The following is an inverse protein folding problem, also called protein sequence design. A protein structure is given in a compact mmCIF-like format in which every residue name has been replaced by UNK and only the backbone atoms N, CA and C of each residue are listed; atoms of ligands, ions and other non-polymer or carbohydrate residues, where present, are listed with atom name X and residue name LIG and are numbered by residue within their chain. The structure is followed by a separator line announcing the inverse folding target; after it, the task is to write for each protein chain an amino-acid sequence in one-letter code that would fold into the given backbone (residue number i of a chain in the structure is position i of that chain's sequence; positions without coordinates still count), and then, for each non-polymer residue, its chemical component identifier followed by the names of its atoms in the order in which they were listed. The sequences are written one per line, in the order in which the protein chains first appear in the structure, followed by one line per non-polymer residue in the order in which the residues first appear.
data_IF_192093363988
#
_entry.id   IF_192093363988
#
_cell.length_a   1.000
_cell.length_b   1.000
_cell.length_c   1.000
_cell.angle_alpha   90.00
_cell.angle_beta   90.00
_cell.angle_gamma   90.00
#
_symmetry.space_group_name_H-M   'P 1'
#
loop_
_entity.id
_entity.type
_entity.pdbx_description
1 polymer ?
#
# COMPACT_ATOMS: atom_id res chain seq x y z
N UNK A 1 -17.37 3.29 58.36
CA UNK A 1 -17.84 2.97 57.37
C UNK A 1 -16.13 3.05 56.45
N UNK A 2 -15.33 2.02 56.13
CA UNK A 2 -14.33 1.79 55.49
C UNK A 2 -14.54 1.84 53.91
N UNK A 3 -14.76 2.38 52.57
CA UNK A 3 -14.94 2.76 51.55
C UNK A 3 -13.88 1.92 50.86
N UNK A 4 -13.16 1.07 50.44
CA UNK A 4 -12.11 0.63 49.38
C UNK A 4 -12.42 1.33 48.00
N UNK A 5 -11.39 2.03 47.63
CA UNK A 5 -11.81 2.32 46.54
C UNK A 5 -11.82 1.06 45.36
N UNK A 6 -12.22 0.69 44.39
CA UNK A 6 -12.21 -0.57 43.33
C UNK A 6 -11.55 0.23 42.52
N UNK A 7 -10.24 -0.27 42.09
CA UNK A 7 -9.45 0.73 41.38
C UNK A 7 -10.06 -0.39 40.15
N UNK A 8 -10.41 0.45 38.95
CA UNK A 8 -10.87 -0.37 37.80
C UNK A 8 -10.05 -0.19 36.51
N UNK A 9 -9.04 -1.09 36.60
CA UNK A 9 -7.75 -1.50 35.50
C UNK A 9 -8.84 -1.39 33.96
N UNK A 10 -8.80 -0.38 33.19
CA UNK A 10 -9.45 -0.29 31.93
C UNK A 10 -8.38 -1.18 30.88
N UNK A 11 -8.53 -2.20 30.46
CA UNK A 11 -7.94 -2.82 29.93
C UNK A 11 -7.67 -2.34 28.55
N UNK A 12 -6.80 -1.72 27.94
CA UNK A 12 -6.64 -1.20 26.98
C UNK A 12 -6.68 -2.34 26.03
N UNK A 13 -7.54 -2.96 24.84
CA UNK A 13 -7.44 -3.86 23.97
C UNK A 13 -6.05 -3.33 23.15
N UNK A 14 -5.31 -4.12 23.00
CA UNK A 14 -4.24 -4.09 21.86
C UNK A 14 -4.75 -4.07 20.51
N UNK A 15 -4.81 -2.73 20.30
CA UNK A 15 -5.10 -2.81 18.91
C UNK A 15 -3.48 -3.14 17.66
N UNK A 16 -3.92 -3.60 16.52
CA UNK A 16 -3.22 -3.69 15.46
C UNK A 16 -3.39 -3.03 14.52
N UNK A 17 -2.35 -2.55 13.74
CA UNK A 17 -2.56 -1.61 12.62
C UNK A 17 -2.82 -2.57 11.46
N UNK A 18 -3.74 -2.54 10.84
CA UNK A 18 -4.20 -2.95 8.92
C UNK A 18 -3.12 -1.81 8.09
N UNK A 19 -2.45 -2.10 7.13
CA UNK A 19 -1.93 -1.22 5.83
C UNK A 19 -1.87 -1.75 5.03
N UNK A 20 -1.12 -1.31 3.79
CA UNK A 20 -0.56 -1.39 2.45
C UNK A 20 0.29 -0.70 2.74
N UNK A 21 1.53 -1.45 1.69
CA UNK A 21 3.10 -0.90 1.61
C UNK A 21 3.36 -0.65 0.51
N UNK A 22 3.89 0.72 0.25
CA UNK A 22 4.20 1.11 -1.79
C UNK A 22 5.49 1.64 -0.82
N UNK A 23 6.61 1.28 -2.07
CA UNK A 23 8.33 1.50 -2.10
C UNK A 23 7.75 2.92 -2.54
N UNK A 24 8.72 3.86 -1.82
CA UNK A 24 9.33 5.24 -2.33
C UNK A 24 10.84 5.59 -2.75
N UNK A 25 10.45 5.78 -4.06
CA UNK A 25 12.27 5.84 -4.31
C UNK A 25 12.48 6.45 -6.02
N UNK A 26 12.15 7.76 -5.93
CA UNK A 26 12.15 9.04 -6.77
C UNK A 26 13.02 8.53 -7.92
N UNK A 27 12.68 8.68 -8.83
CA UNK A 27 13.40 8.31 -10.47
C UNK A 27 13.75 6.83 -10.58
N UNK A 28 13.37 6.12 -9.78
CA UNK A 28 13.51 4.21 -10.19
C UNK A 28 12.37 3.50 -10.43
N UNK A 29 12.50 2.27 -11.12
CA UNK A 29 11.86 1.35 -11.29
C UNK A 29 10.93 0.97 -10.61
N UNK A 30 11.42 1.08 -9.02
CA UNK A 30 10.42 0.80 -7.75
C UNK A 30 9.48 2.06 -7.63
N UNK A 31 9.31 2.79 -7.72
CA UNK A 31 8.63 4.24 -7.64
C UNK A 31 7.40 3.59 -7.50
N UNK A 32 6.90 3.66 -6.59
CA UNK A 32 5.39 3.13 -6.03
C UNK A 32 4.99 1.97 -6.39
N UNK A 33 6.23 0.90 -6.38
CA UNK A 33 5.58 -0.64 -6.74
C UNK A 33 5.30 -0.93 -4.87
N UNK A 34 4.83 -2.32 -5.12
CA UNK A 34 4.22 -2.70 -3.88
C UNK A 34 5.30 -4.37 -3.07
N UNK A 35 5.12 -4.31 -1.95
CA UNK A 35 5.51 -5.88 -1.80
C UNK A 35 4.86 -7.34 -2.13
N UNK A 36 5.51 -7.68 -2.77
CA UNK A 36 4.52 -8.77 -3.53
C UNK A 36 5.24 -10.49 -2.89
N UNK A 37 5.13 -11.55 -2.52
CA UNK A 37 5.26 -12.71 -2.21
C UNK A 37 5.67 -13.17 -3.05
N UNK A 38 6.76 -14.07 -3.27
CA UNK A 38 7.60 -14.71 -4.13
C UNK A 38 8.24 -16.29 -3.67
N UNK A 39 7.50 -16.96 -3.73
CA UNK A 39 7.76 -18.08 -2.64
C UNK A 39 7.70 -18.12 -1.25
N UNK A 40 9.19 -18.15 -0.65
CA UNK A 40 9.63 -17.36 0.53
C UNK A 40 9.98 -16.17 0.66
N UNK A 41 9.96 -15.29 -0.26
CA UNK A 41 10.79 -14.08 -0.26
C UNK A 41 9.93 -13.42 -0.94
N UNK A 42 10.26 -12.01 -0.38
CA UNK A 42 9.27 -10.64 -0.42
C UNK A 42 10.17 -10.14 -1.36
N UNK A 43 9.23 -9.62 -2.73
CA UNK A 43 10.16 -8.85 -3.84
C UNK A 43 9.41 -7.88 -4.38
N UNK A 44 9.76 -6.34 -4.90
CA UNK A 44 8.98 -5.61 -5.37
C UNK A 44 8.14 -5.82 -6.82
N UNK A 45 7.12 -4.93 -7.12
CA UNK A 45 6.18 -5.43 -7.87
C UNK A 45 4.93 -4.57 -8.19
N UNK A 46 4.57 -4.43 -9.37
CA UNK A 46 3.65 -3.42 -9.95
C UNK A 46 2.13 -4.23 -9.00
N UNK A 47 2.00 -5.52 -8.96
CA UNK A 47 0.75 -5.99 -8.36
C UNK A 47 1.06 -7.12 -7.33
N UNK A 48 0.13 -7.54 -6.78
CA UNK A 48 0.05 -8.85 -6.13
C UNK A 48 0.64 -8.45 -4.52
N UNK A 49 -0.13 -7.38 -3.76
CA UNK A 49 -0.02 -6.44 -2.38
C UNK A 49 0.17 -7.70 -1.36
N UNK A 50 0.92 -7.71 -0.75
CA UNK A 50 -0.05 -8.16 0.47
C UNK A 50 -0.66 -7.06 1.40
N UNK A 51 -1.60 -8.12 2.48
CA UNK A 51 -2.11 -7.31 3.31
C UNK A 51 -1.65 -7.05 4.50
N UNK A 52 -0.91 -6.01 4.99
CA UNK A 52 -0.33 -6.44 6.25
C UNK A 52 -0.96 -5.59 7.13
N UNK A 53 -0.71 -6.56 8.55
CA UNK A 53 -1.11 -5.81 10.09
C UNK A 53 -0.06 -5.65 10.50
N UNK A 54 0.94 -4.73 11.47
CA UNK A 54 1.44 -4.71 12.07
C UNK A 54 0.63 -4.50 13.34
N UNK A 55 1.14 -5.95 13.92
CA UNK A 55 0.54 -6.17 15.58
C UNK A 55 0.85 -5.64 16.94
N UNK A 56 0.21 -5.46 17.36
CA UNK A 56 0.29 -4.72 18.68
C UNK A 56 1.95 -5.12 19.50
N UNK A 57 2.26 -6.13 19.15
CA UNK A 57 3.46 -6.76 19.57
C UNK A 57 4.90 -6.42 18.52
N UNK A 58 4.30 -5.86 18.06
CA UNK A 58 5.34 -5.09 16.80
C UNK A 58 5.58 -6.44 15.88
N UNK A 59 5.18 -7.26 15.74
CA UNK A 59 5.12 -7.92 14.88
C UNK A 59 4.34 -7.54 13.54
N UNK A 60 5.07 -8.00 12.58
CA UNK A 60 4.06 -8.06 10.90
C UNK A 60 3.74 -9.07 10.01
N UNK A 61 2.47 -9.35 9.90
CA UNK A 61 2.32 -10.37 9.09
C UNK A 61 1.22 -9.94 8.02
N UNK A 62 1.49 -10.83 6.49
CA UNK A 62 0.60 -10.59 5.66
C UNK A 62 -0.55 -11.52 5.99
N UNK A 63 -1.60 -10.94 5.95
CA UNK A 63 -3.23 -11.26 6.57
C UNK A 63 -3.62 -12.47 4.71
N UNK A 64 -2.88 -12.59 3.82
CA UNK A 64 -3.52 -13.10 2.81
C UNK A 64 -2.50 -14.47 3.07
N UNK A 65 -1.14 -14.56 3.02
CA UNK A 65 -0.81 -15.84 3.46
C UNK A 65 -0.72 -16.37 5.12
N UNK A 66 -1.15 -15.85 5.74
CA UNK A 66 -1.30 -15.59 6.99
C UNK A 66 0.49 -16.28 7.78
N UNK A 67 1.25 -15.39 7.04
CA UNK A 67 2.80 -15.62 7.46
C UNK A 67 3.21 -14.10 8.12
N UNK A 68 4.40 -14.16 8.88
CA UNK A 68 5.38 -12.81 8.96
C UNK A 68 6.34 -12.53 8.31
N UNK A 69 6.04 -11.56 8.41
CA UNK A 69 7.25 -10.71 7.74
C UNK A 69 8.66 -11.04 8.49
N UNK A 70 9.89 -11.34 8.14
CA UNK A 70 11.09 -12.05 8.59
C UNK A 70 11.99 -11.25 8.38
N UNK A 71 13.11 -10.05 8.84
CA UNK A 71 14.35 -10.00 8.49
C UNK A 71 15.34 -11.37 9.02
N UNK A 72 15.65 -12.15 8.06
CA UNK A 72 16.88 -12.87 8.25
C UNK A 72 18.38 -12.70 8.58
N UNK A 73 18.95 -13.55 8.86
CA UNK A 73 20.36 -12.97 9.23
C UNK A 73 20.81 -12.62 8.07
N UNK A 74 20.70 -13.02 6.90
CA UNK A 74 21.52 -12.40 5.46
C UNK A 74 20.52 -11.07 5.11
N UNK A 75 20.19 -10.56 5.99
CA UNK A 75 19.30 -9.49 5.69
C UNK A 75 18.13 -9.39 5.26
N UNK A 76 17.70 -10.81 4.27
CA UNK A 76 16.66 -10.86 3.47
C UNK A 76 15.39 -10.95 4.15
N UNK A 77 14.09 -10.14 3.66
CA UNK A 77 13.09 -9.85 3.84
C UNK A 77 12.03 -11.26 2.89
N UNK A 78 11.46 -11.95 3.82
CA UNK A 78 10.68 -13.01 3.85
C UNK A 78 9.80 -13.38 4.55
N UNK A 79 8.88 -14.36 4.14
CA UNK A 79 7.55 -14.74 5.07
C UNK A 79 8.08 -16.08 5.69
N UNK A 80 7.49 -16.13 6.96
CA UNK A 80 7.98 -16.71 8.13
C UNK A 80 6.74 -17.35 9.00
N UNK A 81 6.48 -18.61 9.49
CA UNK A 81 5.68 -19.09 10.53
C UNK A 81 5.55 -18.31 11.72
N UNK A 82 6.69 -17.98 12.62
CA UNK A 82 6.89 -17.51 13.15
C UNK A 82 6.76 -15.80 13.21
N UNK A 83 6.06 -15.32 14.43
CA UNK A 83 6.58 -14.14 14.70
C UNK A 83 7.79 -13.46 14.81
N UNK A 84 8.40 -12.07 14.40
CA UNK A 84 9.18 -11.58 14.66
C UNK A 84 9.24 -9.84 14.90
N UNK A 85 9.54 -9.75 16.14
CA UNK A 85 9.00 -8.10 16.58
C UNK A 85 10.06 -6.95 16.14
N UNK A 86 9.60 -6.29 16.52
CA UNK A 86 10.97 -4.92 16.02
C UNK A 86 10.36 -4.38 14.59
N UNK A 87 9.16 -4.60 14.40
CA UNK A 87 8.57 -3.37 13.43
C UNK A 87 7.97 -2.37 13.98
N UNK A 88 7.45 -1.11 13.19
CA UNK A 88 6.91 -0.10 14.07
C UNK A 88 6.73 0.95 12.80
N UNK A 89 5.95 1.93 12.87
CA UNK A 89 6.31 3.14 12.15
C UNK A 89 6.75 4.45 12.84
N UNK A 90 7.66 4.99 11.53
CA UNK A 90 8.01 6.07 11.54
C UNK A 90 7.53 7.31 10.88
N UNK A 91 7.03 7.86 11.48
CA UNK A 91 5.47 8.84 10.87
C UNK A 91 5.06 7.91 10.05
N UNK A 92 5.13 7.85 8.52
CA UNK A 92 4.13 7.22 7.64
C UNK A 92 4.87 6.09 7.24
N UNK A 93 6.51 5.57 7.69
CA UNK A 93 7.45 4.79 7.27
C UNK A 93 7.41 3.50 7.65
N UNK A 94 7.33 2.11 7.55
CA UNK A 94 8.03 1.28 7.82
C UNK A 94 9.24 1.03 8.57
N UNK A 95 9.80 0.52 9.53
CA UNK A 95 11.03 0.75 10.15
C UNK A 95 10.92 -0.78 10.94
N UNK A 96 11.80 -0.96 10.76
CA UNK A 96 12.41 -2.25 11.97
C UNK A 96 13.71 -1.69 12.89
N UNK A 97 13.25 -2.25 14.18
CA UNK A 97 14.01 -1.55 15.42
C UNK A 97 14.90 -0.51 15.22
N UNK A 98 13.56 0.74 15.15
CA UNK A 98 14.13 2.09 14.44
C UNK A 98 14.75 2.49 13.22
N UNK A 99 15.18 1.39 12.39
CA UNK A 99 15.56 2.20 11.20
C UNK A 99 14.83 1.30 9.83
N UNK A 100 14.09 2.36 8.88
CA UNK A 100 13.36 2.36 7.84
C UNK A 100 14.44 2.32 6.23
N UNK A 101 15.49 1.75 6.83
CA UNK A 101 16.75 1.29 5.54
C UNK A 101 16.20 0.36 5.36
N UNK A 102 15.18 0.21 4.01
CA UNK A 102 15.03 -1.12 2.91
C UNK A 102 15.77 -1.25 1.61
N UNK A 103 16.01 -2.09 0.86
CA UNK A 103 17.05 -2.37 -0.64
C UNK A 103 16.50 -3.01 -1.14
N UNK A 104 15.93 -2.96 -2.31
CA UNK A 104 15.56 -3.59 -3.64
C UNK A 104 16.99 -3.87 -4.35
N UNK A 105 17.00 -5.36 -4.46
CA UNK A 105 18.68 -5.87 -5.17
C UNK A 105 17.90 -6.73 -6.38
N UNK A 106 18.95 -7.34 -6.74
CA UNK A 106 18.86 -7.96 -7.62
C UNK A 106 17.69 -9.02 -7.83
N UNK A 107 16.92 -9.10 -8.72
CA UNK A 107 15.59 -10.05 -8.85
C UNK A 107 14.70 -9.36 -8.45
N UNK A 108 14.69 -7.96 -8.05
CA UNK A 108 13.80 -7.41 -7.16
C UNK A 108 13.49 -7.49 -5.64
N UNK A 109 14.13 -8.50 -5.11
CA UNK A 109 13.92 -9.00 -3.52
C UNK A 109 14.67 -7.52 -3.04
N UNK A 110 13.78 -8.02 -1.45
CA UNK A 110 13.64 -6.64 -0.62
C UNK A 110 15.00 -7.50 0.31
N UNK A 111 15.95 -6.90 0.62
CA UNK A 111 16.52 -6.34 1.92
C UNK A 111 16.32 -5.56 3.01
N UNK A 112 17.15 -5.74 4.28
CA UNK A 112 16.91 -4.73 4.91
C UNK A 112 18.38 -4.00 5.14
N UNK A 113 18.32 -2.89 5.81
CA UNK A 113 19.54 -2.06 5.86
C UNK A 113 21.06 -2.62 5.02
N UNK A 114 20.29 -3.10 3.73
CA UNK A 114 22.15 -3.66 2.80
C UNK A 114 22.42 -2.87 1.87
N UNK A 115 23.83 -2.76 2.02
CA UNK A 115 24.52 -2.14 1.17
C UNK A 115 25.67 -2.58 0.20
N UNK A 116 25.37 -3.03 -1.35
CA UNK A 116 25.36 -3.87 -2.48
C UNK A 116 25.40 -3.17 -3.82
N UNK A 117 26.65 -3.04 -4.44
CA UNK A 117 26.62 -2.58 -5.46
C UNK A 117 25.49 -2.39 -6.36
N UNK A 118 24.32 -3.60 -6.45
CA UNK A 118 23.11 -3.57 -6.81
C UNK A 118 21.51 -3.77 -6.25
N UNK A 119 22.06 -3.17 -4.98
CA UNK A 119 21.04 -2.48 -4.68
C UNK A 119 21.14 -1.55 -4.50
N UNK A 120 19.30 -1.08 -4.34
CA UNK A 120 18.79 0.48 -4.51
C UNK A 120 18.18 0.67 -3.20
N UNK A 121 18.37 1.36 -2.33
CA UNK A 121 17.76 2.20 -0.92
C UNK A 121 16.05 2.39 -1.66
N UNK A 122 15.16 2.20 -0.38
CA UNK A 122 13.91 2.57 -0.62
C UNK A 122 13.45 2.73 0.54
N UNK A 123 12.63 3.75 0.33
CA UNK A 123 11.98 3.75 1.87
C UNK A 123 10.72 2.81 1.72
N UNK A 124 9.87 2.34 2.81
CA UNK A 124 8.46 1.50 2.63
C UNK A 124 7.73 2.44 3.29
N UNK A 125 6.75 2.92 2.75
CA UNK A 125 5.29 3.73 3.31
C UNK A 125 4.22 2.76 3.95
N UNK A 126 3.26 3.23 4.70
CA UNK A 126 2.50 2.50 5.25
C UNK A 126 1.38 3.50 4.73
N UNK A 127 0.06 3.02 3.52
CA UNK A 127 -0.95 3.90 2.99
C UNK A 127 -1.76 2.82 3.56
N UNK A 128 -3.44 3.66 4.22
CA UNK A 128 -4.35 3.00 4.76
C UNK A 128 -4.62 2.58 5.91
N UNK A 129 -3.68 2.87 6.64
CA UNK A 129 -3.51 2.15 8.40
C UNK A 129 -5.14 2.46 8.78
N UNK A 130 -5.32 1.72 9.04
CA UNK A 130 -6.91 1.28 10.04
C UNK A 130 -6.44 0.68 10.97
N UNK A 131 -7.08 0.70 12.34
CA UNK A 131 -7.20 0.11 13.34
C UNK A 131 -8.08 -1.22 13.61
N UNK A 132 -6.92 -2.30 13.99
CA UNK A 132 -7.70 -3.62 13.83
C UNK A 132 -7.59 -4.37 15.37
N UNK A 133 -7.59 -5.78 15.05
CA UNK A 133 -7.83 -6.20 16.05
C UNK A 133 -6.11 -7.07 15.94
N UNK A 134 -5.43 -7.67 16.52
CA UNK A 134 -3.75 -8.37 16.34
C UNK A 134 -4.55 -10.09 15.67
N UNK A 135 -3.70 -10.15 15.18
CA UNK A 135 -3.90 -11.27 13.96
C UNK A 135 -2.62 -12.12 14.18
N UNK A 136 -2.98 -13.55 14.24
CA UNK A 136 -2.12 -14.62 14.48
C UNK A 136 -2.04 -15.13 13.24
N UNK A 137 -0.71 -15.85 12.97
CA UNK A 137 -0.17 -16.06 11.94
C UNK A 137 -0.41 -17.78 12.03
N UNK A 138 -0.24 -18.99 10.66
CA UNK A 138 -0.78 -20.13 10.61
C UNK A 138 0.77 -20.93 11.24
N UNK A 139 0.45 -21.26 13.04
CA UNK A 139 1.13 -22.43 13.43
C UNK A 139 0.87 -23.25 12.63
N UNK A 140 1.55 -23.73 12.21
CA UNK A 140 1.68 -25.12 10.98
C UNK A 140 2.74 -26.27 12.73
N UNK A 141 1.44 -26.41 13.34
CA UNK A 141 2.12 -27.40 14.40
C UNK A 141 1.93 -28.90 14.04
N UNK A 142 3.41 -29.12 13.13
CA UNK A 142 3.54 -30.36 12.61
C UNK A 142 3.35 -32.02 13.61
N UNK A 143 2.45 -31.87 13.63
CA UNK A 143 2.01 -33.28 14.93
C UNK A 143 2.56 -34.28 13.93
N UNK A 144 3.82 -34.44 13.85
CA UNK A 144 4.81 -35.70 13.17
C UNK A 144 4.31 -37.20 13.62
N UNK A 145 3.43 -37.75 12.47
CA UNK A 145 3.13 -39.49 12.63
C UNK A 145 4.44 -39.70 11.65
N UNK A 146 5.32 -40.29 12.50
CA UNK A 146 6.41 -41.03 12.00
C UNK A 146 5.96 -42.37 10.94
N UNK A 147 5.93 -41.87 9.88
CA UNK A 147 6.08 -43.04 8.54
C UNK A 147 7.44 -43.34 7.88
N UNK A 148 8.00 -44.96 7.94
CA UNK A 148 9.12 -44.95 7.70
C UNK A 148 8.35 -45.92 6.19
N UNK A 149 9.09 -45.40 5.21
CA UNK A 149 9.50 -46.38 3.80
C UNK A 149 10.90 -46.03 2.97
N UNK A 150 11.71 -46.33 2.53
CA UNK A 150 12.22 -46.96 1.39
C UNK A 150 12.79 -46.17 0.38
N UNK A 151 14.40 -45.82 0.35
CA UNK A 151 14.89 -45.64 -0.71
C UNK A 151 15.00 -46.17 -2.20
N UNK A 152 15.30 -45.82 -2.99
CA UNK A 152 15.54 -46.12 -4.46
C UNK A 152 16.53 -44.80 -5.17
N UNK A 153 17.57 -45.44 -5.53
CA UNK A 153 18.81 -45.02 -6.71
C UNK A 153 18.75 -45.17 -7.86
N UNK A 154 18.64 -43.89 -8.54
CA UNK A 154 19.91 -44.23 -9.92
C UNK A 154 20.07 -43.11 -10.80
N UNK A 155 21.14 -42.97 -11.32
CA UNK A 155 22.35 -42.45 -11.35
C UNK A 155 22.10 -42.18 -13.48
N UNK A 156 22.50 -40.97 -14.02
CA UNK A 156 23.34 -40.78 -15.06
C UNK A 156 23.32 -39.48 -15.35
N UNK A 157 24.08 -38.43 -15.71
CA UNK A 157 24.83 -38.47 -17.05
C UNK A 157 24.12 -37.77 -18.33
N UNK A 158 24.45 -36.59 -19.32
CA UNK A 158 25.85 -35.82 -19.35
C UNK A 158 25.61 -34.71 -20.09
N UNK A 159 26.72 -33.66 -20.10
CA UNK A 159 27.33 -32.33 -20.71
C UNK A 159 27.31 -32.83 -22.20
N UNK A 160 26.99 -32.13 -23.09
CA UNK A 160 28.03 -30.47 -23.16
C UNK A 160 27.48 -29.29 -23.52
N UNK A 161 28.50 -28.49 -23.21
CA UNK A 161 28.41 -26.99 -23.90
C UNK A 161 27.75 -26.96 -25.40
N UNK A 162 27.34 -25.16 -25.68
CA UNK A 162 28.19 -24.47 -26.83
C UNK A 162 27.99 -22.95 -25.94
N UNK A 163 28.77 -22.30 -26.62
CA UNK A 163 29.71 -21.21 -26.38
C UNK A 163 29.54 -20.33 -28.17
N UNK A 164 28.69 -18.63 -27.46
CA UNK A 164 29.36 -17.28 -28.18
C UNK A 164 28.96 -16.21 -27.88
N UNK A 165 29.56 -15.11 -27.94
CA UNK A 165 30.03 -14.23 -27.28
C UNK A 165 29.27 -13.41 -28.70
N UNK A 166 28.59 -11.96 -28.18
CA UNK A 166 28.44 -10.72 -29.03
C UNK A 166 27.82 -9.40 -28.33
N UNK A 167 28.57 -8.43 -28.12
CA UNK A 167 28.78 -7.22 -28.06
C UNK A 167 27.91 -6.53 -28.28
N UNK A 168 26.77 -5.99 -27.71
CA UNK A 168 26.12 -4.99 -28.60
C UNK A 168 25.50 -3.87 -28.22
N UNK A 169 26.07 -2.76 -27.54
CA UNK A 169 25.67 -1.34 -26.56
C UNK A 169 24.59 -0.94 -27.54
N UNK A 170 23.78 -0.91 -26.80
CA UNK A 170 22.29 0.13 -27.53
C UNK A 170 21.64 -0.02 -26.05
N UNK A 171 21.34 2.01 -26.11
CA UNK A 171 20.98 2.80 -25.23
C UNK A 171 19.65 2.16 -25.16
N UNK A 172 19.43 1.69 -23.83
CA UNK A 172 18.37 1.31 -23.35
C UNK A 172 17.41 2.30 -22.95
N UNK A 173 16.53 3.05 -24.05
CA UNK A 173 15.66 3.92 -23.56
C UNK A 173 14.59 3.25 -22.33
N UNK A 174 14.48 4.21 -21.00
CA UNK A 174 13.82 3.51 -19.70
C UNK A 174 12.46 3.62 -20.13
N UNK A 175 11.51 2.99 -21.19
CA UNK A 175 10.13 2.21 -20.85
C UNK A 175 9.97 1.81 -19.82
N UNK A 176 9.65 2.42 -18.80
CA UNK A 176 8.36 2.46 -17.81
C UNK A 176 7.51 1.52 -17.89
N UNK A 177 7.54 0.25 -17.63
CA UNK A 177 6.20 -0.27 -17.87
C UNK A 177 5.02 -0.22 -17.48
N UNK A 178 4.10 0.51 -18.12
CA UNK A 178 2.66 1.35 -17.58
C UNK A 178 2.08 0.20 -17.58
N UNK A 179 1.76 -0.45 -16.50
CA UNK A 179 0.86 -2.05 -16.57
C UNK A 179 -0.26 -1.01 -16.38
N UNK A 180 -1.08 -0.59 -17.09
CA UNK A 180 -2.69 -0.23 -17.45
C UNK A 180 -3.37 -1.50 -16.90
N UNK A 181 -3.46 -1.55 -15.17
CA UNK A 181 -4.31 -1.98 -14.45
C UNK A 181 -6.20 -1.64 -15.21
N UNK A 182 -6.63 -2.51 -16.51
CA UNK A 182 -7.31 -2.47 -16.73
C UNK A 182 -9.35 -2.12 -15.51
N UNK A 183 -9.69 -0.96 -16.11
CA UNK A 183 -10.71 -0.64 -14.45
C UNK A 183 -11.50 -2.11 -14.59
N UNK A 184 -11.64 -2.41 -13.97
CA UNK A 184 -12.51 -3.41 -13.19
C UNK A 184 -13.80 -3.32 -12.42
N UNK A 185 -14.83 -3.04 -12.42
CA UNK A 185 -16.28 -3.24 -11.37
C UNK A 185 -15.62 -4.30 -10.38
N UNK A 186 -16.28 -3.39 -9.63
CA UNK A 186 -16.07 -4.25 -8.09
C UNK A 186 -15.01 -4.45 -7.33
N UNK A 187 -13.58 -3.87 -8.31
CA UNK A 187 -12.28 -4.28 -7.83
C UNK A 187 -12.29 -2.73 -6.77
N UNK A 188 -12.01 -3.31 -5.44
CA UNK A 188 -11.81 -1.88 -4.85
C UNK A 188 -9.94 -1.34 -4.97
N UNK A 189 -10.28 0.15 -4.60
CA UNK A 189 -8.66 1.02 -4.53
C UNK A 189 -8.72 1.90 -3.65
N UNK A 190 -7.41 2.58 -3.35
CA UNK A 190 -7.13 3.76 -2.74
C UNK A 190 -6.87 4.75 -3.60
N UNK A 191 -6.50 5.97 -3.05
CA UNK A 191 -5.82 6.91 -3.82
C UNK A 191 -4.71 7.61 -2.85
N UNK A 192 -4.00 7.86 -3.32
CA UNK A 192 -2.77 8.83 -2.80
C UNK A 192 -2.04 9.76 -3.95
N UNK A 193 -2.32 11.22 -3.16
CA UNK A 193 -1.81 12.53 -4.28
C UNK A 193 -0.34 12.76 -4.11
N UNK A 194 0.13 12.75 -5.46
CA UNK A 194 1.14 12.59 -5.88
C UNK A 194 1.90 14.23 -6.59
N UNK A 195 2.80 14.91 -5.80
CA UNK A 195 3.49 15.91 -6.29
C UNK A 195 4.76 16.51 -5.62
N UNK A 196 6.01 15.91 -6.28
CA UNK A 196 7.21 15.87 -5.88
C UNK A 196 7.69 17.16 -4.96
N UNK A 197 8.43 16.97 -4.22
CA UNK A 197 8.55 18.34 -3.15
C UNK A 197 7.49 19.05 -2.59
N UNK A 198 6.19 18.55 -2.51
CA UNK A 198 5.20 19.19 -1.93
C UNK A 198 5.22 18.58 -0.37
N UNK A 199 4.09 19.17 0.92
CA UNK A 199 4.01 18.82 2.01
C UNK A 199 2.58 17.53 1.84
N UNK A 200 1.93 17.57 0.43
CA UNK A 200 1.07 16.26 0.27
C UNK A 200 1.99 15.31 -0.64
N UNK A 201 2.64 15.11 -0.57
CA UNK A 201 3.37 14.25 -1.74
C UNK A 201 3.04 12.63 -0.84
N UNK A 202 2.54 12.04 -2.05
CA UNK A 202 2.18 10.51 -1.35
C UNK A 202 1.41 10.66 0.03
N UNK A 203 0.52 11.58 0.45
CA UNK A 203 -0.38 12.01 1.33
C UNK A 203 -1.72 11.18 0.41
N UNK A 204 -2.48 10.20 1.33
CA UNK A 204 -3.76 9.39 1.41
C UNK A 204 -4.94 10.20 1.32
N UNK A 205 -5.76 10.78 0.24
CA UNK A 205 -7.35 10.69 -0.22
C UNK A 205 -7.82 9.98 1.43
N UNK A 206 -8.44 11.19 1.85
CA UNK A 206 -9.35 10.78 3.37
C UNK A 206 -10.50 11.01 3.30
N UNK A 207 -11.49 9.85 3.82
CA UNK A 207 -13.35 10.61 4.19
C UNK A 207 -12.87 11.19 5.88
N UNK A 208 -13.58 11.87 5.80
CA UNK A 208 -13.72 12.70 7.28
C UNK A 208 -15.16 13.04 7.36
N UNK A 209 -15.84 12.67 8.55
CA UNK A 209 -17.26 12.69 8.84
C UNK A 209 -17.98 13.66 9.06
N UNK A 210 -16.93 14.93 9.53
CA UNK A 210 -17.35 16.13 9.64
C UNK A 210 -17.53 17.31 8.44
N UNK A 211 -17.30 16.37 6.92
CA UNK A 211 -17.34 17.47 6.05
C UNK A 211 -17.65 16.15 4.65
N UNK A 212 -18.71 15.45 4.59
CA UNK A 212 -19.18 14.16 3.90
C UNK A 212 -18.86 14.83 2.24
N UNK A 213 -18.84 15.80 2.47
CA UNK A 213 -19.12 16.47 0.83
C UNK A 213 -17.46 16.43 0.46
N UNK A 214 -16.59 16.89 0.97
CA UNK A 214 -15.25 16.67 0.21
C UNK A 214 -14.41 15.89 1.23
N UNK A 215 -13.70 15.23 0.28
CA UNK A 215 -12.66 14.81 0.74
C UNK A 215 -11.31 15.53 1.12
N UNK A 216 -10.58 14.90 2.30
CA UNK A 216 -9.15 15.50 2.45
C UNK A 216 -7.90 14.63 1.39
N UNK A 217 -7.05 16.10 1.87
CA UNK A 217 -5.62 15.39 1.14
C UNK A 217 -4.77 15.33 1.99
N UNK A 218 -4.76 13.96 2.74
CA UNK A 218 -3.87 13.50 3.68
C UNK A 218 -4.66 13.83 5.28
N UNK A 219 -3.92 14.67 6.37
CA UNK A 219 -4.41 15.18 7.44
C UNK A 219 -4.56 13.86 8.23
N UNK A 220 -4.49 14.01 9.88
CA UNK A 220 -4.63 12.74 10.60
C UNK A 220 -6.40 12.35 10.99
N UNK A 221 -7.23 13.09 10.22
CA UNK A 221 -8.68 13.09 11.03
C UNK A 221 -9.19 11.67 9.40
N UNK A 222 -10.14 10.99 9.74
CA UNK A 222 -10.73 10.42 9.01
C UNK A 222 -10.36 9.08 8.67
N UNK A 223 -10.74 8.14 7.31
CA UNK A 223 -10.75 6.97 7.17
C UNK A 223 -10.17 7.28 5.99
N UNK A 224 -9.22 6.26 5.38
CA UNK A 224 -8.73 6.53 4.06
C UNK A 224 -9.22 6.05 3.07
N UNK A 225 -10.03 7.13 2.24
CA UNK A 225 -11.05 6.51 0.82
C UNK A 225 -10.97 5.46 0.64
N UNK A 226 -11.48 4.89 0.42
CA UNK A 226 -11.64 3.08 -0.82
C UNK A 226 -12.70 3.33 -1.39
N UNK A 227 -12.53 3.43 -3.08
CA UNK A 227 -13.33 3.21 -3.70
C UNK A 227 -13.29 2.04 -4.59
N UNK A 228 -14.59 1.98 -5.35
CA UNK A 228 -14.94 1.22 -6.14
C UNK A 228 -16.00 1.74 -7.87
N UNK A 229 -15.28 1.16 -8.44
CA UNK A 229 -16.33 1.38 -9.90
C UNK A 229 -17.59 0.90 -10.16
N UNK A 230 -18.94 1.77 -9.79
CA UNK A 230 -20.05 1.27 -10.05
C UNK A 230 -20.25 0.68 -11.85
N UNK A 231 -21.11 0.01 -11.41
CA UNK A 231 -21.58 -0.85 -12.58
C UNK A 231 -21.65 -0.37 -13.77
N UNK A 232 -21.97 1.00 -14.21
CA UNK A 232 -21.75 1.92 -15.41
C UNK A 232 -20.13 1.87 -15.54
N UNK A 233 -19.42 1.38 -14.80
CA UNK A 233 -17.77 1.84 -14.91
C UNK A 233 -17.11 3.14 -15.02
N UNK A 234 -18.04 4.37 -14.64
CA UNK A 234 -17.47 5.63 -14.59
C UNK A 234 -18.38 6.25 -13.37
N UNK A 235 -18.92 5.92 -12.97
CA UNK A 235 -19.05 6.24 -11.74
C UNK A 235 -18.68 5.61 -10.44
N UNK A 236 -18.16 6.50 -9.32
CA UNK A 236 -17.34 5.66 -8.14
C UNK A 236 -18.71 5.72 -6.96
N UNK A 237 -18.05 4.50 -6.49
CA UNK A 237 -18.85 4.26 -4.82
C UNK A 237 -17.82 4.36 -3.71
N UNK A 238 -17.61 4.70 -2.81
CA UNK A 238 -16.95 4.90 -1.83
C UNK A 238 -16.72 3.48 -1.20
N UNK A 239 -16.42 3.30 0.04
CA UNK A 239 -16.38 2.03 1.20
C UNK A 239 -17.83 1.91 1.58
N UNK A 240 -18.61 2.39 1.93
CA UNK A 240 -19.70 2.76 2.43
C UNK A 240 -21.28 2.47 1.30
N UNK A 241 -20.76 2.52 0.20
CA UNK A 241 -21.72 2.11 -1.17
C UNK A 241 -22.17 3.81 -1.59
N UNK A 242 -21.58 4.76 -0.81
CA UNK A 242 -22.37 5.88 -1.33
C UNK A 242 -21.61 6.14 -2.50
N UNK A 243 -22.07 7.03 -3.46
CA UNK A 243 -21.79 7.48 -4.87
C UNK A 243 -20.86 8.55 -4.54
N UNK A 244 -19.53 8.73 -5.05
CA UNK A 244 -19.12 9.86 -5.25
C UNK A 244 -19.78 10.98 -6.05
N UNK A 245 -19.57 12.24 -5.89
CA UNK A 245 -19.73 13.43 -6.29
C UNK A 245 -18.99 14.34 -6.39
N UNK A 246 -18.74 15.25 -8.22
CA UNK A 246 -18.14 16.30 -8.40
C UNK A 246 -18.65 17.60 -8.22
N UNK A 247 -18.47 17.82 -7.67
CA UNK A 247 -19.54 19.38 -7.27
C UNK A 247 -18.75 20.26 -8.83
N UNK A 248 -19.96 20.73 -9.71
CA UNK A 248 -19.72 21.52 -10.61
C UNK A 248 -19.28 22.97 -10.53
N UNK A 249 -19.58 23.34 -9.28
CA UNK A 249 -19.80 24.51 -8.94
C UNK A 249 -18.41 24.70 -8.17
N UNK A 250 -18.14 24.01 -7.28
CA UNK A 250 -16.64 23.85 -6.05
C UNK A 250 -15.53 23.31 -6.64
N UNK A 251 -16.02 22.36 -7.72
CA UNK A 251 -15.03 21.67 -8.23
C UNK A 251 -14.69 20.54 -7.18
N UNK A 252 -15.31 20.86 -5.92
CA UNK A 252 -14.92 19.77 -4.80
C UNK A 252 -15.25 17.97 -4.99
N UNK A 253 -14.63 17.35 -4.79
CA UNK A 253 -14.80 15.71 -4.79
C UNK A 253 -14.91 15.49 -3.26
N UNK A 254 -16.55 14.50 -3.15
CA UNK A 254 -16.61 14.30 -1.89
C UNK A 254 -18.09 13.24 -2.21
N UNK A 255 -18.58 13.04 -0.92
CA UNK A 255 -19.81 12.21 -0.87
C UNK A 255 -21.14 13.17 -1.84
N UNK A 256 -21.83 12.31 -2.27
CA UNK A 256 -23.26 12.94 -2.44
C UNK A 256 -23.67 13.21 -1.15
N UNK A 257 -24.15 14.85 -1.24
CA UNK A 257 -24.52 15.31 -0.36
C UNK A 257 -26.48 15.11 0.05
N UNK A 258 -26.81 15.36 0.98
CA UNK A 258 -26.31 14.90 2.15
C UNK A 258 -27.40 13.48 2.29
N UNK A 259 -27.55 12.89 1.66
CA UNK A 259 -28.03 11.32 1.67
C UNK A 259 -28.09 10.61 0.90
N UNK A 260 -27.14 10.99 0.03
CA UNK A 260 -27.26 10.50 -1.86
C UNK A 260 -28.68 10.25 -2.85
N UNK A 261 -28.98 11.62 -2.84
CA UNK A 261 -30.23 12.59 -3.29
C UNK A 261 -29.38 12.90 -4.99
N UNK A 262 -28.32 13.30 -4.66
CA UNK A 262 -27.48 13.29 -6.33
C UNK A 262 -27.44 12.21 -7.05
N UNK A 263 -27.34 12.09 -7.95
CA UNK A 263 -26.78 10.66 -8.65
C UNK A 263 -25.24 10.63 -8.86
N UNK A 264 -24.27 9.73 -8.64
CA UNK A 264 -23.25 9.43 -8.61
C UNK A 264 -22.11 10.42 -9.85
N UNK A 265 -21.68 11.04 -9.92
CA UNK A 265 -21.18 11.89 -10.90
C UNK A 265 -20.40 10.65 -11.52
N UNK A 266 -20.65 10.66 -13.48
CA UNK A 266 -20.12 9.98 -13.97
C UNK A 266 -19.01 10.58 -14.62
N UNK A 267 -18.07 9.94 -15.66
CA UNK A 267 -16.74 10.28 -16.58
C UNK A 267 -15.57 10.12 -15.48
N UNK A 268 -15.25 9.30 -14.54
CA UNK A 268 -14.24 8.93 -14.00
C UNK A 268 -13.49 7.93 -14.71
N UNK A 269 -12.50 7.56 -14.86
CA UNK A 269 -11.27 6.63 -15.35
C UNK A 269 -10.36 6.26 -14.69
N UNK A 270 -9.55 5.26 -15.02
CA UNK A 270 -8.15 4.84 -14.47
C UNK A 270 -7.54 5.50 -15.87
N UNK A 271 -5.97 6.02 -16.16
CA UNK A 271 -5.15 6.32 -17.03
C UNK A 271 -3.85 6.58 -16.91
N UNK A 272 -3.16 5.32 -17.28
CA UNK A 272 -1.53 5.11 -16.64
C UNK A 272 -1.45 5.17 -14.87
N UNK A 273 -2.48 4.55 -14.48
CA UNK A 273 -2.59 4.36 -12.75
C UNK A 273 -2.93 5.38 -12.03
N UNK A 274 -3.52 6.24 -12.68
CA UNK A 274 -4.26 7.69 -12.15
C UNK A 274 -5.77 7.86 -12.42
N UNK A 275 -6.09 8.55 -11.05
CA UNK A 275 -7.70 8.61 -11.34
C UNK A 275 -7.81 10.00 -12.10
N UNK A 276 -8.23 9.99 -13.47
CA UNK A 276 -9.06 11.07 -14.40
C UNK A 276 -10.56 11.02 -14.46
N UNK A 277 -10.14 12.29 -14.49
CA UNK A 277 -12.20 12.92 -14.67
C UNK A 277 -12.33 13.18 -15.96
N UNK A 278 -13.20 12.85 -17.04
CA UNK A 278 -13.24 12.83 -18.46
C UNK A 278 -11.87 13.09 -19.18
N UNK A 279 -10.73 12.12 -18.97
CA UNK A 279 -9.55 12.32 -19.04
C UNK A 279 -8.45 13.38 -18.70
N UNK A 280 -9.00 14.33 -17.97
CA UNK A 280 -8.61 14.94 -17.07
C UNK A 280 -7.75 15.11 -15.70
N UNK A 281 -6.63 15.07 -15.39
CA UNK A 281 -5.79 14.80 -14.01
C UNK A 281 -5.56 15.82 -13.30
N UNK A 282 -6.08 17.05 -13.67
CA UNK A 282 -5.76 17.92 -13.04
C UNK A 282 -6.82 18.30 -11.35
N UNK A 283 -6.41 17.50 -11.00
CA UNK A 283 -6.74 17.40 -9.27
C UNK A 283 -5.64 18.64 -8.89
N UNK A 284 -6.36 18.86 -7.47
CA UNK A 284 -5.43 20.06 -6.49
C UNK A 284 -5.94 19.62 -5.15
N UNK A 285 -4.54 20.19 -4.26
CA UNK A 285 -4.67 19.67 -2.60
C UNK A 285 -4.94 20.89 -2.47
N UNK A 286 -6.25 21.45 -1.92
CA UNK A 286 -6.64 23.62 -1.91
C UNK A 286 -6.55 23.53 -0.43
N UNK A 287 -6.05 24.47 0.22
CA UNK A 287 -6.20 24.91 1.48
C UNK A 287 -7.23 24.94 1.99
N UNK A 288 -8.08 23.99 2.83
CA UNK A 288 -9.21 24.44 3.91
C UNK A 288 -8.95 24.54 5.08
N UNK A 289 -7.61 24.75 5.74
CA UNK A 289 -7.36 24.84 7.03
C UNK A 289 -5.94 24.82 7.58
N UNK A 290 -5.37 24.53 8.91
CA UNK A 290 -3.85 25.42 9.18
C UNK A 290 -3.25 23.33 8.80
N UNK A 291 -2.62 23.01 7.67
CA UNK A 291 -1.75 21.81 7.03
C UNK A 291 -3.09 20.98 6.69
N UNK A 292 -4.40 21.51 6.31
CA UNK A 292 -5.44 20.36 5.77
C UNK A 292 -5.94 21.04 4.13
N UNK A 293 -6.03 20.13 3.56
CA UNK A 293 -5.78 20.46 1.89
C UNK A 293 -7.59 19.73 1.54
N UNK A 294 -8.38 20.22 0.76
CA UNK A 294 -9.47 19.65 0.21
C UNK A 294 -8.98 19.36 -0.93
N UNK A 295 -9.67 18.50 -1.36
CA UNK A 295 -9.53 17.44 -2.98
C UNK A 295 -10.45 18.29 -3.89
N UNK A 296 -10.16 18.82 -4.79
CA UNK A 296 -10.73 19.51 -5.83
C UNK A 296 -10.30 19.28 -7.16
N UNK A 297 -10.96 19.22 -8.28
CA UNK A 297 -10.13 19.58 -10.15
C UNK A 297 -10.35 21.27 -10.45
N UNK A 298 -10.74 22.08 -9.39
CA UNK A 298 -10.88 23.40 -9.78
C UNK A 298 -9.43 23.99 -9.03
N UNK A 299 -9.08 25.36 -9.62
CA UNK A 299 -8.07 25.67 -9.11
C UNK A 299 -8.45 26.73 -7.87
N UNK A 300 -7.32 27.44 -6.93
CA UNK A 300 -7.72 27.79 -5.76
C UNK A 300 -6.32 28.42 -5.08
N UNK A 301 -6.89 29.63 -4.02
CA UNK A 301 -5.61 30.39 -3.63
C UNK A 301 -4.79 29.35 -2.96
N UNK A 302 -3.64 29.08 -3.65
CA UNK A 302 -2.69 28.42 -2.80
C UNK A 302 -2.71 26.82 -3.10
N UNK A 303 -3.33 26.62 -3.69
CA UNK A 303 -4.10 25.20 -4.32
C UNK A 303 -2.40 24.57 -5.00
N UNK A 304 -2.04 23.27 -4.61
CA UNK A 304 -0.94 22.40 -4.78
C UNK A 304 -2.23 21.92 -6.36
N UNK A 305 -1.40 21.27 -7.13
CA UNK A 305 -1.32 20.74 -8.47
C UNK A 305 -1.34 18.95 -8.22
N UNK A 306 -2.02 18.30 -7.91
CA UNK A 306 -1.83 16.78 -7.40
C UNK A 306 -2.08 15.96 -8.49
N UNK A 307 -1.21 14.95 -8.64
CA UNK A 307 -1.91 13.41 -9.49
C UNK A 307 -2.55 12.51 -8.53
N UNK A 308 -3.34 11.93 -8.64
CA UNK A 308 -4.52 10.90 -7.99
C UNK A 308 -3.83 10.26 -8.70
N UNK A 309 -3.09 9.22 -7.88
CA UNK A 309 -2.48 7.70 -8.25
C UNK A 309 -3.48 6.16 -7.62
N UNK A 310 -3.42 5.74 -8.08
CA UNK A 310 -4.67 4.77 -7.98
C UNK A 310 -3.65 3.14 -7.14
N UNK A 311 -3.73 2.87 -5.60
CA UNK A 311 -3.36 2.02 -4.77
C UNK A 311 -4.28 0.93 -4.55
N UNK A 312 -3.91 -0.21 -5.02
CA UNK A 312 -4.74 -1.41 -4.20
C UNK A 312 -5.05 -1.23 -2.65
N UNK A 313 -6.21 -2.10 -2.19
CA UNK A 313 -6.67 -2.05 -1.02
C UNK A 313 -7.16 -3.57 -0.73
#
# INVERSE_FOLDING_TARGET
MQFLPFLTILATALAGQSFNALLIRSGSQYQYSSFKPSGSDIVAGPSGDLKLVLNSDGSLIDTISKKYIHIGDDKAVTLADKAQTGYSFEGNYLAFNGNSGFDVCSGAKIYFDTIGPDCLGVAVRAFGPEQTSDVSGSSSSATSTTSISTTHSSTASSAPQVKAVSSGSTSVSSAQPSATSAVQPGKKFGLIAIHSGSSVQNAGIKKVPEHPHVFSVGGSEGEYLTLTFDSDSSSLVDQDGRGINLDPTTGELGDVAPFGRQPATKGFSIEDGHLTFNGNSGWKACPSGNNTFSLTNKDCTGGIDIALRVVTV
#
